data_IF_215897063901
#
_entry.id   IF_215897063901
#
_cell.length_a   1.000
_cell.length_b   1.000
_cell.length_c   1.000
_cell.angle_alpha   90.00
_cell.angle_beta   90.00
_cell.angle_gamma   90.00
#
_symmetry.space_group_name_H-M   'P 1'
#
loop_
_entity.id
_entity.type
_entity.pdbx_description
1 polymer ?
#
# COMPACT_ATOMS: atom_id res chain seq x y z
N UNK A 1 11.92 17.46 5.90
CA UNK A 1 11.53 15.82 5.93
C UNK A 1 10.36 15.63 5.72
N UNK A 2 10.11 14.55 3.91
CA UNK A 2 9.11 14.50 3.27
C UNK A 2 7.54 13.84 4.29
N UNK A 3 7.69 13.38 5.05
CA UNK A 3 7.04 12.27 6.20
C UNK A 3 5.82 12.56 5.81
N UNK A 4 5.43 14.27 6.73
CA UNK A 4 3.96 14.46 6.47
C UNK A 4 3.30 14.84 5.02
N UNK A 5 4.16 15.06 3.80
CA UNK A 5 3.21 15.15 2.94
C UNK A 5 3.05 13.77 2.21
N UNK A 6 3.56 12.34 2.78
CA UNK A 6 3.60 10.87 2.11
C UNK A 6 2.45 10.91 3.25
N UNK A 7 2.27 10.96 4.20
CA UNK A 7 1.00 10.95 5.21
C UNK A 7 -0.63 11.04 4.76
N UNK A 8 0.13 12.58 4.25
CA UNK A 8 -1.07 12.93 3.25
C UNK A 8 -1.57 12.54 2.19
N UNK A 9 -0.33 11.94 1.10
CA UNK A 9 -0.95 11.35 0.08
C UNK A 9 -2.06 10.41 -0.13
N UNK A 10 -1.00 9.28 1.24
CA UNK A 10 -1.67 7.90 1.60
C UNK A 10 -3.14 7.84 1.93
N UNK A 11 -3.32 9.17 2.89
CA UNK A 11 -4.87 9.20 3.51
C UNK A 11 -5.54 9.66 2.10
N UNK A 12 -5.72 10.49 1.54
CA UNK A 12 -5.93 11.77 0.36
C UNK A 12 -5.94 11.00 -0.87
N UNK A 13 -5.51 10.26 -1.15
CA UNK A 13 -5.42 9.25 -2.57
C UNK A 13 -5.10 7.89 -2.62
N UNK A 14 -4.43 7.64 -2.11
CA UNK A 14 -3.68 5.84 -2.15
C UNK A 14 -5.35 5.05 -1.64
N UNK A 15 -5.61 5.77 -0.27
CA UNK A 15 -7.13 5.01 -0.27
C UNK A 15 -7.95 4.77 -1.00
N UNK A 16 -9.19 4.21 -0.19
CA UNK A 16 -10.45 3.95 -0.93
C UNK A 16 -11.04 4.67 -1.45
N UNK A 17 -10.67 6.20 -0.84
CA UNK A 17 -11.94 7.31 -1.16
C UNK A 17 -10.67 8.18 -1.53
N UNK A 18 -10.73 9.28 -3.21
CA UNK A 18 -10.08 9.76 -3.66
C UNK A 18 -10.56 11.44 -3.29
N UNK A 19 -9.92 11.89 -2.23
CA UNK A 19 -10.19 13.29 -1.53
C UNK A 19 -10.40 14.20 -2.81
N UNK A 20 -10.98 14.80 -3.06
CA UNK A 20 -11.30 16.32 -3.52
C UNK A 20 -9.68 17.44 -3.93
N UNK A 21 -9.43 17.27 -2.87
CA UNK A 21 -7.98 18.11 -2.63
C UNK A 21 -6.56 16.93 -3.27
N UNK A 22 -6.92 15.84 -3.84
CA UNK A 22 -5.69 15.14 -3.38
C UNK A 22 -4.74 15.75 -4.82
N UNK A 23 -5.04 16.56 -5.66
CA UNK A 23 -3.86 16.84 -6.43
C UNK A 23 -3.08 17.84 -6.04
N UNK A 24 -3.46 18.58 -5.12
CA UNK A 24 -3.25 19.69 -4.24
C UNK A 24 -1.94 19.07 -3.64
N UNK A 25 -2.16 17.76 -3.15
CA UNK A 25 -1.28 17.51 -2.05
C UNK A 25 -0.32 16.40 -3.24
N UNK A 26 -0.60 16.24 -3.92
CA UNK A 26 0.65 15.73 -4.66
C UNK A 26 1.44 16.58 -5.53
N UNK A 27 0.72 17.72 -5.80
CA UNK A 27 2.06 18.77 -6.18
C UNK A 27 2.69 19.30 -5.01
N UNK A 28 2.36 19.32 -3.98
CA UNK A 28 3.14 19.66 -2.69
C UNK A 28 3.80 18.92 -2.52
N UNK A 29 3.73 17.34 -2.29
CA UNK A 29 4.54 16.13 -2.15
C UNK A 29 6.08 16.25 -3.44
N UNK A 30 5.35 16.50 -4.60
CA UNK A 30 6.14 16.80 -5.55
C UNK A 30 7.39 17.98 -5.62
N UNK A 31 7.17 19.31 -5.24
CA UNK A 31 7.65 19.98 -5.15
C UNK A 31 8.71 20.30 -3.90
N UNK A 32 8.11 19.58 -2.83
CA UNK A 32 9.24 18.92 -1.25
C UNK A 32 10.06 18.30 -2.21
N UNK A 33 9.83 17.32 -3.07
CA UNK A 33 10.99 16.12 -3.25
C UNK A 33 11.78 17.40 -3.72
N UNK A 34 11.51 18.04 -5.19
CA UNK A 34 12.53 18.67 -6.29
C UNK A 34 13.25 19.94 -5.24
N UNK A 35 12.82 20.29 -4.12
CA UNK A 35 13.52 21.50 -3.30
C UNK A 35 14.10 20.53 -2.20
N UNK A 36 14.43 19.43 -2.22
CA UNK A 36 15.13 18.55 -1.77
C UNK A 36 16.27 17.67 -2.81
N UNK A 37 16.64 18.22 -3.40
CA UNK A 37 16.83 17.88 -4.93
C UNK A 37 16.93 16.08 -5.23
N UNK A 38 15.51 15.68 -4.89
CA UNK A 38 15.45 14.28 -5.82
C UNK A 38 15.35 14.46 -6.85
N UNK A 39 15.69 13.36 -7.45
CA UNK A 39 15.32 12.98 -8.74
C UNK A 39 14.47 12.15 -8.60
N UNK A 40 13.13 12.32 -10.02
CA UNK A 40 11.92 11.86 -9.89
C UNK A 40 12.18 10.17 -10.37
N UNK A 41 11.96 8.94 -9.19
CA UNK A 41 11.37 7.77 -9.32
C UNK A 41 10.63 7.70 -10.75
N UNK A 42 10.65 6.37 -11.24
CA UNK A 42 9.77 5.96 -12.25
C UNK A 42 8.22 6.37 -12.14
N UNK A 43 7.97 5.40 -10.46
CA UNK A 43 6.67 5.87 -9.80
C UNK A 43 6.37 6.93 -9.98
N UNK A 44 7.10 8.09 -8.82
CA UNK A 44 6.70 9.35 -9.27
C UNK A 44 6.53 9.70 -10.77
N UNK A 45 6.96 9.45 -11.68
CA UNK A 45 7.01 9.95 -12.96
C UNK A 45 5.86 9.56 -13.41
N UNK A 46 5.38 8.20 -13.46
CA UNK A 46 4.19 7.35 -13.81
C UNK A 46 2.92 8.39 -12.88
N UNK A 47 3.15 8.78 -11.52
CA UNK A 47 1.97 9.55 -10.51
C UNK A 47 1.38 10.90 -11.14
N UNK A 48 2.72 12.02 -11.66
CA UNK A 48 2.39 12.86 -12.38
C UNK A 48 1.90 12.88 -13.30
N UNK A 49 2.64 11.93 -14.35
CA UNK A 49 1.65 11.84 -15.85
C UNK A 49 0.37 11.63 -16.02
N UNK A 50 0.09 10.65 -14.86
CA UNK A 50 -1.25 9.97 -15.09
C UNK A 50 -2.45 10.07 -14.14
N UNK A 51 -1.81 11.30 -13.25
CA UNK A 51 -3.06 11.65 -11.81
C UNK A 51 -4.28 12.05 -11.89
N UNK A 52 -4.60 12.01 -13.16
CA UNK A 52 -6.14 11.72 -13.54
C UNK A 52 -6.76 11.05 -14.06
N UNK A 53 -6.03 9.88 -14.56
CA UNK A 53 -6.62 8.59 -15.35
C UNK A 53 -6.58 7.41 -13.75
N UNK A 54 -6.19 7.91 -12.57
CA UNK A 54 -6.56 7.01 -11.57
C UNK A 54 -8.11 6.83 -10.98
N UNK A 55 -8.69 5.55 -10.71
CA UNK A 55 -9.87 5.44 -10.62
C UNK A 55 -9.80 5.95 -9.22
N UNK A 56 -11.86 6.19 -8.59
CA UNK A 56 -11.75 6.99 -7.55
C UNK A 56 -11.41 6.09 -6.15
N UNK A 57 -11.44 4.84 -6.16
CA UNK A 57 -11.01 3.75 -5.19
C UNK A 57 -9.63 3.24 -5.74
N UNK A 58 -8.51 3.60 -5.15
CA UNK A 58 -7.20 2.61 -5.40
C UNK A 58 -7.12 2.09 -4.42
N UNK A 59 -7.60 1.97 -3.06
CA UNK A 59 -7.25 0.66 -2.07
C UNK A 59 -7.38 -0.53 -2.75
N UNK A 60 -8.91 -0.41 -3.60
CA UNK A 60 -9.70 -1.48 -4.60
C UNK A 60 -8.64 -2.12 -5.36
N UNK A 61 -7.68 -1.83 -5.78
CA UNK A 61 -6.91 -2.18 -6.53
C UNK A 61 -5.60 -2.15 -6.34
N UNK A 62 -5.32 -2.16 -4.94
CA UNK A 62 -3.94 -1.64 -4.41
C UNK A 62 -3.85 -3.46 -3.97
N UNK A 63 -1.83 -3.39 -4.38
CA UNK A 63 -1.81 -4.74 -4.03
C UNK A 63 -1.36 -4.95 -2.11
N UNK A 64 -1.99 -4.32 -1.69
CA UNK A 64 -2.02 -4.50 -0.19
C UNK A 64 -2.07 -5.96 0.15
N UNK A 65 -3.67 -6.47 -0.16
CA UNK A 65 -3.79 -8.23 0.16
C UNK A 65 -2.97 -8.65 -0.36
N UNK A 66 -2.39 -8.65 -1.73
CA UNK A 66 -1.11 -9.74 -1.74
C UNK A 66 0.23 -9.29 -0.82
N UNK A 67 0.35 -8.38 -0.51
CA UNK A 67 1.65 -7.49 0.04
C UNK A 67 1.56 -8.50 1.24
N UNK A 68 0.02 -8.07 2.19
CA UNK A 68 -0.40 -8.67 3.30
C UNK A 68 -0.15 -10.71 3.89
N UNK A 69 -0.99 -10.63 2.42
CA UNK A 69 -0.77 -12.45 2.10
C UNK A 69 0.95 -13.02 2.44
N UNK A 70 1.61 -12.18 1.30
CA UNK A 70 3.24 -12.53 1.41
C UNK A 70 3.31 -12.34 3.19
N UNK A 71 3.38 -11.45 3.90
CA UNK A 71 4.19 -11.66 5.32
C UNK A 71 3.31 -12.99 6.11
N UNK A 72 1.73 -12.77 5.76
CA UNK A 72 1.06 -13.69 6.41
C UNK A 72 2.15 -15.09 6.61
N UNK A 73 2.17 -15.50 4.96
CA UNK A 73 2.51 -16.65 4.57
C UNK A 73 3.86 -16.88 5.13
N UNK A 74 5.17 -15.82 5.47
CA UNK A 74 6.48 -15.66 5.81
C UNK A 74 6.05 -16.23 7.05
N UNK A 75 5.29 -15.49 8.13
CA UNK A 75 5.23 -15.79 9.32
C UNK A 75 4.44 -17.06 10.12
N UNK A 76 4.41 -17.81 9.03
CA UNK A 76 3.73 -19.29 9.24
C UNK A 76 4.94 -20.20 8.88
N UNK A 77 5.16 -20.18 7.62
CA UNK A 77 6.92 -20.99 7.18
C UNK A 77 7.96 -20.35 8.20
N UNK A 78 7.73 -19.60 8.81
CA UNK A 78 8.34 -19.20 9.95
C UNK A 78 8.45 -20.10 10.85
N UNK A 79 7.53 -20.35 11.58
CA UNK A 79 6.46 -20.99 12.49
C UNK A 79 6.76 -22.56 12.59
N UNK A 80 6.18 -23.53 11.31
CA UNK A 80 6.56 -24.57 11.03
C UNK A 80 7.89 -25.03 10.61
N UNK A 81 9.02 -23.87 10.57
CA UNK A 81 10.76 -24.18 9.86
C UNK A 81 10.70 -25.09 8.49
N UNK A 82 9.61 -24.14 7.88
CA UNK A 82 8.98 -24.69 6.38
C UNK A 82 8.95 -25.44 5.90
N UNK A 83 8.13 -26.35 7.04
CA UNK A 83 7.51 -27.31 6.59
C UNK A 83 5.86 -27.04 6.23
N UNK A 84 5.23 -28.01 5.11
CA UNK A 84 4.22 -27.54 4.58
C UNK A 84 3.03 -28.59 4.77
N UNK A 85 2.80 -28.74 6.07
CA UNK A 85 2.01 -29.73 6.70
C UNK A 85 0.47 -29.14 6.98
N UNK A 86 -0.23 -30.25 7.15
CA UNK A 86 -1.77 -29.88 6.88
C UNK A 86 -2.17 -29.36 7.97
N UNK A 87 -1.45 -29.43 9.28
CA UNK A 87 -1.37 -28.37 10.52
C UNK A 87 -1.09 -26.98 10.50
N UNK A 88 0.09 -26.89 9.34
CA UNK A 88 0.10 -25.25 9.05
C UNK A 88 -1.10 -24.88 8.25
N UNK A 89 -1.59 -25.34 7.44
CA UNK A 89 -2.63 -25.22 6.41
C UNK A 89 -4.16 -24.65 7.39
N UNK A 90 -3.95 -25.66 8.22
CA UNK A 90 -5.48 -25.17 9.31
C UNK A 90 -5.28 -24.10 10.21
N UNK A 91 -3.85 -23.91 10.56
CA UNK A 91 -3.40 -22.86 11.26
C UNK A 91 -3.83 -21.55 10.49
N UNK A 92 -3.40 -21.73 9.29
CA UNK A 92 -3.52 -20.14 8.05
C UNK A 92 -4.88 -20.05 8.03
N UNK A 93 -5.62 -21.27 8.14
CA UNK A 93 -6.98 -20.94 7.70
C UNK A 93 -7.94 -20.60 9.01
N UNK A 94 -7.65 -20.96 10.44
CA UNK A 94 -7.58 -20.47 11.22
C UNK A 94 -7.50 -18.98 11.61
N UNK A 95 -6.43 -18.46 11.34
CA UNK A 95 -6.00 -17.23 11.39
C UNK A 95 -7.14 -16.24 10.70
N UNK A 96 -7.15 -16.75 9.23
CA UNK A 96 -7.56 -15.65 8.33
C UNK A 96 -9.28 -15.51 8.92
N UNK A 97 -9.83 -17.04 9.41
CA UNK A 97 -11.25 -16.74 10.03
C UNK A 97 -11.69 -16.13 11.01
N UNK A 98 -10.48 -15.74 11.89
CA UNK A 98 -9.84 -15.02 12.73
C UNK A 98 -10.54 -13.40 12.41
N UNK A 99 -9.47 -12.71 11.50
CA UNK A 99 -9.54 -11.41 11.28
C UNK A 99 -11.53 -11.21 10.15
N UNK A 100 -11.42 -12.09 9.48
CA UNK A 100 -12.76 -11.57 9.39
C UNK A 100 -14.19 -11.27 10.03
N UNK A 101 -13.64 -11.99 11.37
CA UNK A 101 -15.23 -12.27 12.45
C UNK A 101 -14.90 -11.09 13.23
N UNK A 102 -13.92 -10.03 12.49
CA UNK A 102 -14.18 -8.37 13.64
C UNK A 102 -15.26 -7.72 12.69
#
# INVERSE_FOLDING_TARGET
>A
MPRHCIEDVVHTFLGNTKDPVYKTIIQRMLTAYEAHGCKMSLKVHFLHSHIDRFPENLGAYSEEQGERFYQDVHDIERRYQGRWDVNMLADYCWMLRRETED
#
